data_IF_362838915893
#
_entry.id   IF_362838915893
#
_cell.length_a   1.000
_cell.length_b   1.000
_cell.length_c   1.000
_cell.angle_alpha   90.00
_cell.angle_beta   90.00
_cell.angle_gamma   90.00
#
_symmetry.space_group_name_H-M   'P 1'
#
loop_
_entity.id
_entity.type
_entity.pdbx_description
1 polymer ?
#
# COMPACT_ATOMS: atom_id res chain seq x y z
N UNK A 1 17.75 9.96 15.16
CA UNK A 1 16.97 10.23 15.29
C UNK A 1 16.26 8.59 14.08
N UNK A 2 16.13 7.42 14.41
CA UNK A 2 15.22 6.63 13.32
C UNK A 2 13.91 6.85 13.08
N UNK A 3 13.82 7.48 12.07
CA UNK A 3 12.25 7.69 11.22
C UNK A 3 11.44 6.52 11.89
N UNK A 4 10.34 7.23 12.66
CA UNK A 4 9.32 6.04 13.02
C UNK A 4 9.09 4.98 11.25
N UNK A 5 9.23 3.75 11.16
CA UNK A 5 8.45 2.89 10.79
C UNK A 5 7.40 2.86 10.16
N UNK A 6 6.75 3.68 9.12
CA UNK A 6 5.73 2.97 8.61
C UNK A 6 5.25 1.92 8.79
N UNK A 7 3.77 1.20 9.30
CA UNK A 7 3.28 -0.07 8.87
C UNK A 7 2.62 -0.02 7.61
N UNK A 8 3.06 -1.19 6.92
CA UNK A 8 2.63 -1.61 5.56
C UNK A 8 1.14 -1.03 5.77
N UNK A 9 0.89 -0.29 4.59
CA UNK A 9 -0.67 0.19 4.11
C UNK A 9 -0.88 0.49 2.67
N UNK A 10 -2.56 0.33 2.89
CA UNK A 10 -3.47 0.40 1.40
C UNK A 10 -4.07 1.93 1.98
N UNK A 11 -4.30 2.58 1.47
CA UNK A 11 -5.73 3.54 1.60
C UNK A 11 -5.98 3.64 -0.14
N UNK A 12 -7.25 4.30 -0.21
CA UNK A 12 -7.62 4.89 -1.61
C UNK A 12 -7.44 6.36 -1.42
N UNK A 13 -6.98 6.94 -2.11
CA UNK A 13 -6.69 8.65 -2.44
C UNK A 13 -8.19 9.20 -2.51
N UNK A 14 -8.02 10.28 -2.32
CA UNK A 14 -9.06 11.65 -2.18
C UNK A 14 -9.68 11.58 -3.84
N UNK A 15 -10.54 12.01 -3.92
CA UNK A 15 -11.13 12.41 -5.68
C UNK A 15 -11.32 11.02 -6.51
N UNK A 16 -10.72 9.94 -6.27
CA UNK A 16 -10.72 9.30 -7.35
C UNK A 16 -11.05 7.58 -6.57
N UNK A 17 -10.38 7.49 -5.52
CA UNK A 17 -10.40 6.26 -4.85
C UNK A 17 -9.51 5.18 -5.22
N UNK A 18 -8.56 5.71 -6.26
CA UNK A 18 -7.50 5.05 -6.79
C UNK A 18 -6.96 4.67 -5.36
N UNK A 19 -6.42 3.35 -5.97
CA UNK A 19 -5.26 2.83 -4.65
C UNK A 19 -4.01 3.26 -4.57
N UNK A 20 -3.50 3.50 -3.19
CA UNK A 20 -2.53 4.30 -2.96
C UNK A 20 -1.43 3.23 -1.80
N UNK A 21 -0.15 2.57 -2.17
CA UNK A 21 0.57 1.49 -0.83
C UNK A 21 1.35 2.39 -0.67
N UNK A 22 1.63 2.18 0.83
CA UNK A 22 2.55 2.58 1.13
C UNK A 22 3.71 1.71 2.76
N UNK A 23 4.81 1.76 2.58
CA UNK A 23 5.18 1.24 3.37
C UNK A 23 6.85 1.59 3.78
N UNK A 24 7.36 1.40 4.59
CA UNK A 24 9.07 1.92 4.56
C UNK A 24 9.78 0.40 3.85
N UNK A 25 10.93 1.52 3.71
CA UNK A 25 12.12 0.50 3.21
C UNK A 25 13.56 1.25 3.88
N UNK A 26 14.79 0.68 4.11
CA UNK A 26 15.70 0.99 3.92
C UNK A 26 16.21 2.43 3.80
N UNK A 27 15.76 3.74 4.97
CA UNK A 27 15.94 5.23 4.65
C UNK A 27 15.05 5.85 3.73
N UNK A 28 13.96 5.47 3.58
CA UNK A 28 12.71 5.88 3.38
C UNK A 28 11.41 5.14 3.96
N UNK A 29 10.38 6.16 4.81
CA UNK A 29 9.32 6.01 5.18
C UNK A 29 7.91 5.94 4.52
N UNK A 30 8.23 6.42 3.06
CA UNK A 30 7.06 7.03 2.36
C UNK A 30 7.41 5.77 1.02
N UNK A 31 7.49 4.41 0.79
CA UNK A 31 8.23 3.77 -0.47
C UNK A 31 6.39 3.53 -0.70
N UNK A 32 6.41 3.23 -1.90
CA UNK A 32 5.45 2.41 -2.57
C UNK A 32 4.70 2.89 -3.91
N UNK A 33 3.36 2.57 -4.37
CA UNK A 33 2.62 2.75 -5.72
C UNK A 33 1.52 3.90 -5.75
N UNK A 34 1.48 4.27 -6.16
CA UNK A 34 -0.06 5.04 -6.59
C UNK A 34 -0.39 5.21 -7.65
N UNK A 35 -1.60 4.13 -7.91
CA UNK A 35 -2.40 3.29 -8.98
C UNK A 35 -3.03 4.72 -9.57
N UNK A 36 -2.66 5.40 -10.39
CA UNK A 36 -3.35 6.48 -10.72
C UNK A 36 -4.46 6.33 -11.95
N UNK A 37 -5.63 7.05 -12.26
CA UNK A 37 -6.29 6.56 -12.88
C UNK A 37 -7.05 5.06 -13.01
N UNK A 38 -6.33 4.32 -11.58
CA UNK A 38 -7.34 2.86 -11.28
C UNK A 38 -8.21 2.98 -9.84
N UNK A 39 -8.95 4.98 -10.38
CA UNK A 39 -10.30 4.61 -9.51
C UNK A 39 -11.53 3.40 -9.08
N UNK A 40 -11.26 3.23 -7.99
CA UNK A 40 -12.47 2.52 -7.53
C UNK A 40 -13.78 3.24 -7.78
N UNK A 41 -14.94 2.16 -8.27
CA UNK A 41 -15.94 2.93 -8.45
C UNK A 41 -16.90 2.59 -7.21
N UNK A 42 -17.81 3.56 -6.87
CA UNK A 42 -18.94 3.13 -6.01
C UNK A 42 -20.26 2.15 -6.35
N UNK A 43 -20.17 1.35 -4.92
CA UNK A 43 -21.82 0.12 -5.21
C UNK A 43 -21.31 -1.05 -6.10
N UNK A 44 -19.58 -1.30 -5.99
CA UNK A 44 -19.16 -2.13 -6.97
C UNK A 44 -18.55 -3.33 -6.08
N UNK A 45 -18.00 -4.38 -6.14
CA UNK A 45 -17.53 -5.53 -5.52
C UNK A 45 -15.94 -5.41 -5.78
N UNK A 46 -14.85 -5.61 -5.55
CA UNK A 46 -13.16 -5.62 -5.90
C UNK A 46 -12.67 -6.86 -4.62
N UNK A 47 -12.25 -7.58 -5.61
CA UNK A 47 -11.24 -8.34 -4.59
C UNK A 47 -9.73 -7.38 -4.79
N UNK A 48 -8.86 -7.22 -3.50
CA UNK A 48 -7.59 -6.36 -3.97
C UNK A 48 -7.15 -7.24 -2.81
N UNK A 49 -5.27 -7.46 -3.35
CA UNK A 49 -4.41 -8.00 -2.94
C UNK A 49 -3.35 -7.18 -2.71
N UNK A 50 -2.25 -7.39 -2.08
CA UNK A 50 -0.68 -6.80 -2.33
C UNK A 50 -0.11 -7.48 -2.12
N UNK A 51 1.14 -8.04 -2.64
CA UNK A 51 2.33 -8.84 -1.75
C UNK A 51 3.75 -7.83 -1.59
N UNK A 52 4.52 -8.15 -0.68
CA UNK A 52 5.89 -7.27 -0.21
C UNK A 52 6.68 -8.96 -0.66
N UNK A 53 7.94 -8.70 -0.93
CA UNK A 53 8.83 -9.83 -0.49
C UNK A 53 10.02 -8.38 -0.87
N UNK A 54 11.24 -8.82 0.14
CA UNK A 54 12.02 -8.30 0.58
C UNK A 54 13.31 -9.07 -0.11
N UNK A 55 12.83 -10.96 -0.33
CA UNK A 55 13.76 -11.24 -1.15
C UNK A 55 13.76 -10.72 -2.67
N UNK A 56 12.43 -11.01 -3.39
CA UNK A 56 12.33 -10.21 -4.56
C UNK A 56 12.55 -8.71 -4.90
N UNK A 57 12.58 -8.30 -3.92
CA UNK A 57 12.80 -6.13 -3.56
C UNK A 57 11.63 -5.68 -4.55
N UNK A 58 10.56 -6.45 -4.51
CA UNK A 58 9.39 -5.62 -5.00
C UNK A 58 8.20 -5.65 -3.93
N UNK A 59 7.15 -5.42 -4.69
CA UNK A 59 5.95 -5.03 -3.96
C UNK A 59 4.93 -5.10 -5.45
N UNK A 60 4.04 -6.35 -5.39
CA UNK A 60 3.12 -6.63 -6.24
C UNK A 60 1.56 -5.94 -5.53
N UNK A 61 0.82 -5.86 -7.05
CA UNK A 61 -0.53 -5.25 -6.59
C UNK A 61 -1.62 -6.22 -7.26
N UNK A 62 -2.76 -6.53 -7.27
CA UNK A 62 -3.88 -7.29 -7.64
C UNK A 62 -5.13 -6.42 -7.42
N UNK A 63 -5.91 -6.64 -8.38
CA UNK A 63 -7.33 -6.27 -8.57
C UNK A 63 -8.01 -7.55 -9.25
N UNK A 64 -8.93 -8.40 -8.56
CA UNK A 64 -9.83 -9.16 -8.99
C UNK A 64 -9.14 -10.15 -9.80
N UNK A 65 -8.06 -10.52 -9.02
CA UNK A 65 -7.03 -11.80 -9.27
C UNK A 65 -5.90 -11.61 -10.31
N UNK A 66 -6.04 -10.17 -11.30
CA UNK A 66 -5.17 -9.67 -11.74
C UNK A 66 -4.71 -8.85 -11.51
N UNK A 67 -2.87 -9.25 -11.78
CA UNK A 67 -1.70 -8.32 -11.48
C UNK A 67 -1.73 -6.95 -12.44
N UNK A 68 -1.76 -6.16 -11.51
CA UNK A 68 -2.09 -4.47 -12.04
C UNK A 68 -1.18 -3.76 -12.02
N UNK A 69 -0.01 -3.75 -11.58
CA UNK A 69 1.02 -2.52 -10.96
C UNK A 69 1.82 -3.17 -9.48
N UNK A 70 3.32 -2.77 -10.01
CA UNK A 70 4.27 -2.92 -8.97
C UNK A 70 4.65 -1.91 -8.53
N UNK A 71 6.08 -2.26 -7.34
CA UNK A 71 6.98 -1.20 -7.08
C UNK A 71 7.97 -1.75 -6.78
N UNK A 72 9.17 -1.40 -7.36
CA UNK A 72 10.49 -2.19 -7.33
C UNK A 72 11.31 -1.01 -6.44
N UNK A 73 12.10 -1.86 -5.40
CA UNK A 73 13.52 -0.91 -5.06
C UNK A 73 14.06 -0.81 -5.91
N UNK A 74 14.80 0.48 -6.01
CA UNK A 74 15.61 0.57 -7.54
C UNK A 74 17.32 0.34 -6.46
N UNK A 75 17.91 0.44 -4.80
CA UNK A 75 19.07 -0.29 -5.00
C UNK A 75 18.92 -1.66 -3.66
N UNK A 76 18.85 -2.66 -5.19
CA UNK A 76 18.47 -3.86 -4.26
C UNK A 76 19.81 -4.52 -3.48
N UNK A 77 20.72 -3.96 -3.45
CA UNK A 77 21.72 -4.12 -2.32
C UNK A 77 22.23 -3.60 -0.66
N UNK A 78 21.55 -2.39 -1.28
CA UNK A 78 20.97 -1.22 0.23
C UNK A 78 19.92 -1.03 0.99
N UNK A 79 18.60 -1.38 0.04
CA UNK A 79 17.46 -1.26 0.52
C UNK A 79 16.72 -2.26 0.92
N UNK A 80 15.94 -2.81 1.46
CA UNK A 80 15.03 -3.50 2.09
C UNK A 80 13.75 -3.34 2.46
N UNK A 81 12.99 -4.03 2.32
CA UNK A 81 11.35 -4.07 2.81
C UNK A 81 11.60 -4.02 4.63
N UNK A 82 10.56 -2.90 5.09
CA UNK A 82 10.68 -2.70 6.61
C UNK A 82 9.47 -3.47 7.19
N UNK A 83 9.52 -4.39 7.44
CA UNK A 83 8.16 -4.91 8.13
C UNK A 83 8.16 -4.46 9.70
N UNK A 84 7.54 -4.07 10.45
CA UNK A 84 6.48 -3.87 11.83
C UNK A 84 5.76 -4.69 12.30
N UNK A 85 5.78 -4.74 13.83
CA UNK A 85 4.76 -5.30 14.75
C UNK A 85 3.86 -4.66 14.89
N UNK A 86 3.12 -3.54 13.92
CA UNK A 86 2.65 -2.28 14.29
C UNK A 86 1.64 -2.81 14.07
N UNK A 87 0.05 -2.46 14.76
CA UNK A 87 -0.99 -2.60 14.97
C UNK A 87 -1.77 -2.79 13.36
N UNK A 88 -2.45 -3.82 13.00
CA UNK A 88 -3.46 -3.65 11.71
C UNK A 88 -4.83 -2.83 12.16
N UNK A 89 -4.73 -1.66 11.11
CA UNK A 89 -6.05 -1.22 11.22
C UNK A 89 -6.46 -1.30 9.61
N UNK A 90 -8.22 -1.61 10.48
CA UNK A 90 -9.63 -1.19 9.08
C UNK A 90 -10.25 -0.43 8.86
N UNK A 91 -10.21 0.41 7.85
CA UNK A 91 -11.31 1.73 7.79
C UNK A 91 -10.61 2.91 8.68
N UNK A 92 -9.49 3.09 9.30
CA UNK A 92 -9.09 4.03 9.86
C UNK A 92 -7.97 4.45 9.47
N UNK A 93 -7.54 5.88 9.57
CA UNK A 93 -6.83 6.87 9.40
C UNK A 93 -6.26 7.70 10.34
N UNK A 94 -5.03 8.00 10.99
CA UNK A 94 -4.67 8.85 11.84
C UNK A 94 -4.76 10.34 12.15
N UNK A 95 -4.95 10.71 10.54
CA UNK A 95 -5.54 12.23 10.33
C UNK A 95 -6.35 12.51 9.26
N UNK A 96 -7.63 11.53 8.68
CA UNK A 96 -8.01 11.97 7.80
C UNK A 96 -8.98 10.93 8.36
N UNK A 97 -10.39 11.35 7.58
CA UNK A 97 -11.48 10.77 7.50
C UNK A 97 -11.18 8.92 7.11
N UNK A 98 -12.38 8.08 7.98
CA UNK A 98 -11.86 6.84 7.11
C UNK A 98 -12.60 6.28 6.11
N UNK A 99 -12.19 4.33 6.19
CA UNK A 99 -13.01 4.04 5.05
C UNK A 99 -14.54 4.02 4.93
N UNK A 100 -15.18 5.07 4.16
CA UNK A 100 -16.99 4.45 4.21
C UNK A 100 -17.41 3.80 2.99
N UNK A 101 -17.56 2.14 3.66
CA UNK A 101 -17.88 1.07 2.64
C UNK A 101 -18.16 0.22 3.32
N UNK A 102 -18.50 -0.56 2.48
CA UNK A 102 -17.97 -2.18 3.08
C UNK A 102 -16.90 -2.89 2.29
N UNK A 103 -16.22 -4.01 3.48
CA UNK A 103 -15.77 -4.92 3.81
C UNK A 103 -15.95 -6.39 4.30
N UNK A 104 -15.52 -7.30 3.06
CA UNK A 104 -15.84 -8.20 3.76
C UNK A 104 -14.69 -9.66 3.83
#
# INVERSE_FOLDING_TARGET
ITEASRTPSLFLKPGDSAPCLRNSITGNSDSGIDMDGYGFLLNRWYHIAYTLSDSEKRINFYIDGKWVGSYSLKNIQLQSITFNDGPLYIGKHLSFDGFTGEIR
#
